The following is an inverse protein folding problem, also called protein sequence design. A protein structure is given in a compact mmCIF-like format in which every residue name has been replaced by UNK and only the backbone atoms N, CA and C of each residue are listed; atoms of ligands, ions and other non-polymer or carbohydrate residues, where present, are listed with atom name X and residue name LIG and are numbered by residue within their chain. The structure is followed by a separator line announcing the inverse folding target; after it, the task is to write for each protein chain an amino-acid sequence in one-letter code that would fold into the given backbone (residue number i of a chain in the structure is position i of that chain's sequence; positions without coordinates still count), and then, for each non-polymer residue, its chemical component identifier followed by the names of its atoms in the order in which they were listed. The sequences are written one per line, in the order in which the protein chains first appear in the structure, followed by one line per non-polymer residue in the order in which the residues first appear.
data_IF_763274118969
#
_entry.id   IF_763274118969
#
_cell.length_a   1.000
_cell.length_b   1.000
_cell.length_c   1.000
_cell.angle_alpha   90.00
_cell.angle_beta   90.00
_cell.angle_gamma   90.00
#
_symmetry.space_group_name_H-M   'P 1'
#
loop_
_entity.id
_entity.type
_entity.pdbx_description
1 polymer ?
#
# COMPACT_ATOMS: atom_id res chain seq x y z
N UNK A 1 9.46 15.67 3.16
CA UNK A 1 9.37 15.76 2.07
C UNK A 1 9.50 13.98 1.77
N UNK A 2 10.81 13.01 2.12
CA UNK A 2 10.76 11.70 1.88
C UNK A 2 10.18 11.49 2.28
N UNK A 3 9.27 11.14 4.08
CA UNK A 3 8.21 10.73 4.01
C UNK A 3 6.68 10.53 3.20
N UNK A 4 6.65 11.85 2.49
CA UNK A 4 5.57 11.64 1.72
C UNK A 4 5.89 10.55 0.36
N UNK A 5 7.39 10.85 -0.33
CA UNK A 5 7.53 10.35 -1.14
C UNK A 5 7.12 8.63 -0.75
N UNK A 6 7.96 8.09 0.16
CA UNK A 6 8.21 7.05 0.71
C UNK A 6 6.58 6.14 0.76
N UNK A 7 5.24 7.23 1.26
CA UNK A 7 4.09 6.86 2.00
C UNK A 7 3.57 7.02 0.06
N UNK A 8 3.73 7.81 -0.71
CA UNK A 8 3.22 7.12 -2.14
C UNK A 8 3.50 5.92 -3.02
N UNK A 9 5.16 5.50 -2.61
CA UNK A 9 5.77 4.47 -3.03
C UNK A 9 5.21 3.57 -2.74
N UNK A 10 4.90 3.35 -1.24
CA UNK A 10 4.03 2.23 -0.59
C UNK A 10 2.59 1.97 -1.39
N UNK A 11 1.95 3.22 -1.46
CA UNK A 11 0.13 3.20 -2.04
C UNK A 11 0.60 2.52 -3.55
N UNK A 12 1.76 2.52 -4.44
CA UNK A 12 1.82 2.24 -5.53
C UNK A 12 2.39 0.90 -5.66
N UNK A 13 3.38 0.53 -4.64
CA UNK A 13 2.98 -1.05 -4.48
C UNK A 13 2.23 -2.10 -3.65
N UNK A 14 1.24 -1.44 -2.85
CA UNK A 14 -0.51 -1.81 -2.94
C UNK A 14 -1.26 -1.90 -3.81
N UNK A 15 -1.40 -1.19 -4.39
CA UNK A 15 -2.13 -0.87 -5.56
C UNK A 15 -1.50 -2.46 -6.56
N UNK A 16 -0.31 -2.32 -6.88
CA UNK A 16 0.39 -3.14 -7.32
C UNK A 16 -0.33 -4.80 -7.07
N UNK A 17 0.04 -5.17 -5.79
CA UNK A 17 -0.16 -5.96 -5.31
C UNK A 17 -1.21 -6.40 -5.43
N UNK A 18 -2.69 -5.46 -5.08
CA UNK A 18 -3.95 -5.40 -5.15
C UNK A 18 -4.26 -6.42 -7.15
N UNK A 19 -3.79 -5.65 -7.95
CA UNK A 19 -4.30 -6.11 -8.68
C UNK A 19 -3.32 -7.57 -9.26
N UNK A 20 -2.14 -7.83 -9.00
CA UNK A 20 -1.81 -9.30 -8.69
C UNK A 20 -2.42 -10.35 -7.90
N UNK A 21 -2.86 -9.74 -6.87
CA UNK A 21 -3.91 -10.95 -5.81
C UNK A 21 -5.17 -11.21 -7.04
N UNK A 22 -5.58 -9.67 -7.45
CA UNK A 22 -6.76 -10.11 -8.02
C UNK A 22 -6.79 -11.06 -9.54
N UNK A 23 -5.62 -11.11 -10.24
CA UNK A 23 -5.04 -12.39 -11.24
C UNK A 23 -4.89 -13.59 -10.68
N UNK A 24 -4.54 -13.58 -9.50
CA UNK A 24 -4.14 -14.88 -9.31
C UNK A 24 -5.93 -15.32 -8.96
N UNK A 25 -6.80 -15.03 -8.04
CA UNK A 25 -7.67 -15.49 -7.50
C UNK A 25 -8.58 -15.61 -9.03
N UNK A 26 -8.50 -14.86 -10.20
CA UNK A 26 -8.87 -15.16 -11.21
C UNK A 26 -8.19 -16.42 -12.46
N UNK A 27 -7.50 -16.55 -11.69
CA UNK A 27 -6.72 -18.01 -12.41
C UNK A 27 -6.57 -19.01 -11.52
N UNK A 28 -7.37 -19.32 -10.36
CA UNK A 28 -7.33 -19.98 -9.29
C UNK A 28 -6.21 -20.42 -8.87
N UNK A 29 -5.30 -19.34 -8.83
CA UNK A 29 -3.82 -19.74 -7.97
C UNK A 29 -4.22 -18.83 -6.43
N UNK A 30 -4.76 -19.94 -5.85
CA UNK A 30 -5.42 -19.79 -4.39
C UNK A 30 -3.95 -18.76 -3.49
N UNK A 31 -3.13 -20.15 -3.05
CA UNK A 31 -1.94 -20.10 -3.09
C UNK A 31 -1.01 -18.93 -2.65
N UNK A 32 -1.26 -18.64 -4.19
CA UNK A 32 -0.27 -16.96 -4.98
C UNK A 32 -1.18 -16.04 -4.24
N UNK A 33 -2.57 -16.22 -4.28
CA UNK A 33 -3.24 -15.48 -4.02
C UNK A 33 -3.25 -14.79 -2.62
N UNK A 34 -3.40 -15.68 -1.57
CA UNK A 34 -2.92 -15.64 -0.16
C UNK A 34 -1.37 -14.93 0.37
N UNK A 35 -0.81 -15.34 -0.78
CA UNK A 35 0.89 -14.82 -0.26
C UNK A 35 0.76 -13.28 -0.90
N UNK A 36 0.16 -13.01 -1.55
CA UNK A 36 -0.13 -11.29 -1.85
C UNK A 36 -0.90 -10.99 -1.03
N UNK A 37 -2.08 -11.28 -0.56
CA UNK A 37 -3.01 -10.62 0.64
C UNK A 37 -2.14 -10.66 2.00
N UNK A 38 -0.98 -11.53 2.34
CA UNK A 38 0.08 -11.23 3.26
C UNK A 38 0.73 -10.19 3.19
N UNK A 39 1.13 -9.97 2.05
CA UNK A 39 2.39 -8.83 1.22
C UNK A 39 1.51 -7.45 1.55
N UNK A 40 0.40 -7.43 1.16
CA UNK A 40 -0.58 -6.12 1.67
C UNK A 40 -0.61 -6.11 2.43
N UNK A 41 -0.94 -6.69 3.74
CA UNK A 41 -1.02 -6.55 5.05
C UNK A 41 0.33 -6.15 5.90
N UNK A 42 1.23 -6.32 5.41
CA UNK A 42 2.53 -6.02 5.42
C UNK A 42 2.89 -4.23 5.28
N UNK A 43 2.59 -4.16 4.40
CA UNK A 43 2.70 -3.03 3.60
C UNK A 43 1.58 -1.67 3.79
N UNK A 44 0.86 -2.19 3.86
CA UNK A 44 -0.05 -1.62 4.56
C UNK A 44 0.12 -1.42 6.24
N UNK A 45 0.32 -1.84 7.27
CA UNK A 45 1.26 -1.74 8.10
C UNK A 45 2.26 -0.51 8.21
N UNK A 46 3.59 -0.85 7.27
CA UNK A 46 4.33 -0.06 7.01
C UNK A 46 4.38 1.50 6.72
N UNK A 47 2.68 1.68 5.59
CA UNK A 47 2.20 2.52 5.50
C UNK A 47 1.46 3.35 6.47
N UNK A 48 0.92 2.71 7.52
CA UNK A 48 0.60 3.31 8.42
C UNK A 48 1.32 4.28 9.16
N UNK A 49 2.77 3.28 9.52
CA UNK A 49 3.59 3.72 10.73
C UNK A 49 3.90 5.46 9.60
N UNK A 50 4.17 5.65 8.37
CA UNK A 50 4.84 6.27 7.62
C UNK A 50 4.02 7.85 7.79
N UNK A 51 2.54 7.21 7.61
CA UNK A 51 1.27 8.36 7.89
C UNK A 51 1.89 8.73 9.32
N UNK A 52 1.81 8.13 10.67
CA UNK A 52 1.99 8.61 11.70
C UNK A 52 3.18 9.45 11.83
N UNK A 53 4.69 9.27 11.01
CA UNK A 53 5.47 10.02 11.27
C UNK A 53 5.30 11.49 10.25
N UNK A 54 4.82 11.72 9.14
CA UNK A 54 4.53 12.39 8.39
C UNK A 54 4.12 14.13 9.20
N UNK A 55 4.53 15.03 9.05
CA UNK A 55 4.33 16.31 9.58
C UNK A 55 2.93 16.53 9.09
N UNK A 56 2.35 17.64 9.70
CA UNK A 56 1.19 17.76 9.57
C UNK A 56 0.63 18.24 7.84
N UNK A 57 1.56 19.30 7.30
CA UNK A 57 1.33 19.53 6.09
C UNK A 57 1.53 18.18 5.28
N UNK A 58 2.96 17.31 5.49
CA UNK A 58 2.70 16.35 4.53
C UNK A 58 1.35 15.28 4.73
N UNK A 59 1.11 15.31 5.87
CA UNK A 59 -0.20 14.06 6.26
C UNK A 59 -1.35 14.74 5.05
N UNK A 60 -1.58 16.17 5.30
CA UNK A 60 -2.54 16.58 4.20
C UNK A 60 -2.71 16.97 3.19
N UNK A 61 -1.08 17.04 2.60
CA UNK A 61 -1.33 16.23 1.10
C UNK A 61 -1.36 14.70 0.51
N UNK A 62 -1.04 13.97 1.55
CA UNK A 62 -1.44 12.66 1.47
C UNK A 62 -2.75 12.52 1.65
N UNK A 63 -3.59 13.12 2.44
CA UNK A 63 -4.46 13.04 2.28
C UNK A 63 -5.46 13.29 1.17
N UNK A 64 -5.03 14.73 0.56
CA UNK A 64 -5.76 14.82 -0.36
C UNK A 64 -5.40 14.18 -1.71
N UNK A 65 -4.54 13.35 -2.25
CA UNK A 65 -3.80 12.15 -3.18
C UNK A 65 -4.72 10.93 -2.82
N UNK A 66 -4.96 10.55 -1.39
CA UNK A 66 -5.46 9.10 -1.07
C UNK A 66 -6.45 9.86 -0.44
N UNK A 67 -7.70 9.94 -0.80
CA UNK A 67 -9.23 10.46 -0.03
C UNK A 67 -9.70 8.66 1.01
#
# INVERSE_FOLDING_TARGET
MTDLLTALHLSVLLLDLKIRMMEAINEERFDLAMTYHLLILVRTDELDAHKWAMSPTGWAIYETIHP
#
